data_IF_109398448422
#
_entry.id   IF_109398448422
#
_cell.length_a   1.000
_cell.length_b   1.000
_cell.length_c   1.000
_cell.angle_alpha   90.00
_cell.angle_beta   90.00
_cell.angle_gamma   90.00
#
_symmetry.space_group_name_H-M   'P 1'
#
loop_
_entity.id
_entity.type
_entity.pdbx_description
1 polymer ?
#
# COMPACT_ATOMS: atom_id res chain seq x y z
N UNK A 1 8.98 -38.11 -4.21
CA UNK A 1 9.33 -36.93 -3.87
C UNK A 1 9.03 -35.81 -5.15
N UNK A 2 7.90 -35.23 -5.22
CA UNK A 2 7.76 -33.99 -5.73
C UNK A 2 8.54 -32.94 -5.20
N UNK A 3 9.13 -32.62 -6.52
CA UNK A 3 10.41 -31.58 -6.79
C UNK A 3 9.65 -30.33 -6.29
N UNK A 4 10.57 -29.77 -4.81
CA UNK A 4 9.92 -28.43 -4.11
C UNK A 4 10.13 -27.13 -4.92
N UNK A 5 9.68 -27.22 -6.15
CA UNK A 5 10.11 -25.99 -6.98
C UNK A 5 9.16 -26.08 -7.70
N UNK A 6 8.55 -24.82 -8.45
CA UNK A 6 7.72 -24.67 -9.01
C UNK A 6 8.06 -24.32 -10.36
N UNK A 7 6.77 -25.10 -11.20
CA UNK A 7 7.33 -25.79 -12.48
C UNK A 7 6.73 -24.20 -13.51
N UNK A 8 6.27 -23.55 -12.71
CA UNK A 8 6.44 -22.01 -13.89
C UNK A 8 7.19 -21.11 -13.87
N UNK A 9 7.53 -20.91 -12.61
CA UNK A 9 8.61 -19.98 -12.40
C UNK A 9 10.13 -19.98 -11.75
N UNK A 10 10.32 -21.58 -11.34
CA UNK A 10 11.55 -21.99 -10.77
C UNK A 10 11.23 -21.86 -9.35
N UNK A 11 10.96 -20.66 -8.45
CA UNK A 11 10.63 -20.87 -7.15
C UNK A 11 11.05 -21.92 -6.48
N UNK A 12 12.01 -22.61 -5.85
CA UNK A 12 12.31 -23.51 -4.76
C UNK A 12 11.84 -23.18 -3.30
N UNK A 13 12.35 -24.02 -2.58
CA UNK A 13 12.72 -23.81 -1.05
C UNK A 13 13.45 -23.07 -0.62
N UNK A 14 14.78 -23.26 -1.49
CA UNK A 14 15.88 -22.45 -1.03
C UNK A 14 15.42 -20.88 -1.53
N UNK A 15 15.01 -20.67 -2.58
CA UNK A 15 14.60 -19.15 -2.81
C UNK A 15 13.77 -18.70 -1.60
N UNK A 16 12.87 -19.29 -1.02
CA UNK A 16 11.75 -19.16 -0.93
C UNK A 16 12.61 -18.62 0.81
N UNK A 17 13.04 -19.59 1.54
CA UNK A 17 13.58 -19.37 2.90
C UNK A 17 14.72 -17.86 2.80
N UNK A 18 15.07 -17.87 1.44
CA UNK A 18 16.18 -16.42 1.37
C UNK A 18 15.51 -15.35 1.29
N UNK A 19 14.46 -14.99 0.68
CA UNK A 19 13.47 -14.23 0.19
C UNK A 19 12.34 -13.76 0.57
N UNK A 20 11.57 -14.84 1.42
CA UNK A 20 10.12 -15.09 1.74
C UNK A 20 9.28 -14.61 0.20
N UNK A 21 9.57 -14.54 -0.59
CA UNK A 21 8.89 -14.30 -1.92
C UNK A 21 8.50 -15.38 -3.19
N UNK A 22 7.56 -15.28 -3.80
CA UNK A 22 7.23 -16.18 -4.52
C UNK A 22 7.30 -15.55 -6.09
N UNK A 23 7.47 -16.10 -7.22
CA UNK A 23 7.71 -15.52 -8.23
C UNK A 23 6.71 -15.95 -9.47
N UNK A 24 5.52 -16.37 -8.85
CA UNK A 24 4.28 -16.16 -9.48
C UNK A 24 3.13 -17.11 -8.38
N UNK A 25 1.86 -16.67 -8.92
CA UNK A 25 0.39 -17.31 -7.96
C UNK A 25 0.71 -18.96 -8.27
N UNK A 26 1.14 -19.64 -8.82
CA UNK A 26 1.23 -20.90 -8.75
C UNK A 26 2.47 -21.67 -7.97
N UNK A 27 3.47 -20.68 -7.60
CA UNK A 27 3.87 -21.27 -6.26
C UNK A 27 3.00 -21.40 -4.60
N UNK A 28 2.03 -20.61 -4.70
CA UNK A 28 1.07 -21.39 -3.84
C UNK A 28 0.43 -22.83 -3.65
N UNK A 29 0.80 -23.55 -4.76
CA UNK A 29 0.76 -25.16 -4.72
C UNK A 29 1.88 -25.89 -3.50
N UNK A 30 2.81 -25.21 -3.24
CA UNK A 30 4.26 -25.64 -2.79
C UNK A 30 4.00 -25.28 -1.20
N UNK A 31 3.83 -23.46 -1.52
CA UNK A 31 4.37 -22.94 -0.28
C UNK A 31 2.90 -21.94 0.33
N UNK A 32 1.64 -22.64 -0.07
CA UNK A 32 0.39 -22.07 0.36
C UNK A 32 0.56 -21.77 2.26
N UNK A 33 0.98 -22.64 3.21
CA UNK A 33 0.79 -22.51 4.38
C UNK A 33 0.93 -21.28 5.28
N UNK A 34 3.01 -21.34 4.29
CA UNK A 34 3.64 -20.15 4.48
C UNK A 34 3.39 -18.84 3.85
N UNK A 35 2.85 -18.64 2.82
CA UNK A 35 2.90 -17.79 2.31
C UNK A 35 1.21 -17.34 3.19
N UNK A 36 0.24 -18.17 3.69
CA UNK A 36 -0.39 -17.51 4.76
C UNK A 36 -0.20 -17.06 6.17
N UNK A 37 1.17 -17.65 6.66
CA UNK A 37 1.33 -17.51 8.07
C UNK A 37 2.10 -16.15 7.71
N UNK A 38 2.26 -15.61 6.79
CA UNK A 38 2.73 -14.18 6.70
C UNK A 38 1.52 -13.06 5.76
N UNK A 39 0.77 -13.02 5.63
CA UNK A 39 -0.63 -12.55 5.12
C UNK A 39 -0.43 -11.33 6.20
N UNK A 40 -0.71 -10.36 6.34
CA UNK A 40 -1.15 -9.41 7.12
C UNK A 40 -2.78 -9.28 7.18
N UNK A 41 -3.25 -9.07 8.65
CA UNK A 41 -4.49 -8.67 8.70
C UNK A 41 -5.40 -7.62 8.10
N UNK A 42 -6.59 -7.65 7.74
CA UNK A 42 -7.38 -6.97 7.31
C UNK A 42 -8.04 -5.94 8.30
N UNK A 43 -8.28 -6.61 9.22
CA UNK A 43 -9.15 -5.19 10.01
C UNK A 43 -8.51 -4.48 10.79
N UNK A 44 -8.73 -3.55 10.61
CA UNK A 44 -7.61 -2.18 11.48
C UNK A 44 -8.84 -1.25 12.05
N UNK A 45 -8.61 -1.15 13.43
CA UNK A 45 -10.19 -0.31 14.04
C UNK A 45 -9.27 0.41 15.08
N UNK A 46 -9.09 1.60 15.03
CA UNK A 46 -9.01 2.92 15.79
C UNK A 46 -9.41 3.80 16.27
N UNK A 47 -9.79 4.12 17.68
CA UNK A 47 -10.71 4.59 18.60
C UNK A 47 -10.34 4.81 20.04
N UNK A 48 -10.85 5.56 20.26
CA UNK A 48 -11.19 6.20 21.83
C UNK A 48 -10.18 5.41 22.93
N UNK A 49 -10.91 4.20 22.59
CA UNK A 49 -10.45 3.40 23.58
C UNK A 49 -8.82 2.70 23.83
N UNK A 50 -8.16 2.93 23.00
CA UNK A 50 -6.36 3.28 23.26
C UNK A 50 -5.89 4.22 23.52
N UNK A 51 -6.90 5.28 24.14
CA UNK A 51 -5.84 6.58 24.82
C UNK A 51 -6.56 6.76 26.41
N UNK A 52 -5.89 7.72 26.81
CA UNK A 52 -5.84 7.29 28.17
C UNK A 52 -5.32 8.65 28.62
N UNK A 53 -5.72 9.62 29.56
CA UNK A 53 -5.64 11.14 30.14
C UNK A 53 -5.82 12.45 29.44
N UNK A 54 -5.28 13.39 29.42
CA UNK A 54 -6.11 14.53 29.08
C UNK A 54 -6.56 14.53 27.21
N UNK A 55 -5.34 13.60 27.02
CA UNK A 55 -5.63 13.83 25.31
C UNK A 55 -6.74 13.30 25.11
N UNK A 56 -8.01 12.15 25.70
CA UNK A 56 -9.21 11.43 25.75
C UNK A 56 -10.15 12.68 25.00
N UNK A 57 -10.17 13.88 25.94
CA UNK A 57 -11.25 14.60 25.47
C UNK A 57 -11.36 15.47 23.93
N UNK A 58 -9.96 15.83 23.75
CA UNK A 58 -9.86 16.12 22.36
C UNK A 58 -10.66 15.14 21.32
N UNK A 59 -10.05 13.74 21.47
CA UNK A 59 -10.37 12.70 20.82
C UNK A 59 -11.40 12.32 20.66
N UNK A 60 -12.17 12.47 21.86
CA UNK A 60 -13.47 11.74 21.67
C UNK A 60 -14.58 12.33 21.14
N UNK A 61 -14.30 14.32 20.95
CA UNK A 61 -14.63 15.11 20.19
C UNK A 61 -14.49 15.31 19.12
N UNK A 62 -13.31 15.16 18.71
CA UNK A 62 -13.12 14.36 17.15
C UNK A 62 -13.86 12.89 16.73
N UNK A 63 -13.38 12.06 17.67
CA UNK A 63 -14.44 10.64 17.00
C UNK A 63 -15.97 10.45 16.62
N UNK A 64 -16.25 11.68 17.45
CA UNK A 64 -17.94 11.79 17.47
C UNK A 64 -18.27 12.54 16.22
N UNK A 65 -17.54 13.55 15.52
CA UNK A 65 -17.71 14.14 13.80
C UNK A 65 -18.08 13.01 13.10
N UNK A 66 -18.77 13.28 12.08
CA UNK A 66 -19.09 13.01 10.73
C UNK A 66 -18.06 12.60 9.95
N UNK A 67 -17.65 11.68 9.10
CA UNK A 67 -16.87 11.72 7.91
C UNK A 67 -15.68 13.17 7.44
N UNK A 68 -17.25 13.67 6.93
CA UNK A 68 -16.62 15.10 6.26
C UNK A 68 -16.07 15.90 6.91
N UNK A 69 -16.39 16.18 8.41
CA UNK A 69 -16.46 16.94 9.57
C UNK A 69 -15.08 16.44 10.06
N UNK A 70 -14.35 15.53 9.88
CA UNK A 70 -13.43 14.91 10.34
C UNK A 70 -12.21 15.40 9.20
N UNK A 71 -12.72 15.34 7.73
CA UNK A 71 -12.09 15.75 7.14
C UNK A 71 -10.92 16.65 6.79
N UNK A 72 -12.59 17.79 7.14
CA UNK A 72 -12.50 18.96 7.38
C UNK A 72 -11.65 19.49 8.22
N UNK A 73 -11.40 18.92 9.30
CA UNK A 73 -10.74 19.65 11.06
C UNK A 73 -9.15 18.79 10.42
N UNK A 74 -9.30 17.65 10.13
CA UNK A 74 -7.76 17.28 9.66
C UNK A 74 -7.09 18.20 8.69
N UNK A 75 -7.56 18.45 7.81
CA UNK A 75 -7.48 19.70 6.58
C UNK A 75 -7.32 21.23 7.33
N UNK A 76 -8.04 21.75 8.37
CA UNK A 76 -7.32 22.72 9.05
C UNK A 76 -6.61 22.79 10.08
N UNK A 77 -5.82 21.57 10.35
CA UNK A 77 -4.95 21.92 11.76
C UNK A 77 -3.76 21.25 10.30
N UNK A 78 -3.78 21.12 9.33
CA UNK A 78 -2.91 20.67 8.71
C UNK A 78 -1.59 20.12 9.47
N UNK A 79 -1.76 18.78 9.45
CA UNK A 79 -0.60 18.14 10.00
C UNK A 79 0.68 17.82 9.11
N UNK A 80 2.11 17.80 9.65
CA UNK A 80 2.80 17.59 8.84
C UNK A 80 3.40 16.15 8.13
N UNK A 81 1.88 16.17 7.64
CA UNK A 81 2.07 14.43 6.78
C UNK A 81 2.05 14.67 5.21
N UNK A 82 2.53 14.06 4.39
CA UNK A 82 2.39 13.94 3.17
C UNK A 82 1.54 12.11 3.26
N UNK A 83 0.90 12.24 2.61
CA UNK A 83 -0.53 10.76 2.42
C UNK A 83 -0.04 9.95 1.56
N UNK A 84 -0.45 8.83 1.24
CA UNK A 84 -0.09 8.29 -0.12
C UNK A 84 -0.52 6.85 -0.03
N UNK A 85 -1.33 6.66 -0.97
CA UNK A 85 -1.70 5.08 -1.05
C UNK A 85 -1.18 4.53 -2.14
N UNK A 86 -1.22 3.51 -1.95
CA UNK A 86 -0.37 2.43 -3.47
C UNK A 86 -0.97 1.62 -3.07
N UNK A 87 -1.09 0.72 -4.81
CA UNK A 87 -1.98 -1.00 -4.70
C UNK A 87 -1.01 -1.23 -5.86
N UNK A 88 -0.65 -2.25 -5.21
CA UNK A 88 -0.03 -3.56 -5.92
C UNK A 88 -0.99 -4.74 -6.60
N UNK A 89 -0.46 -4.81 -7.93
CA UNK A 89 -0.91 -6.01 -9.16
C UNK A 89 -0.24 -6.75 -9.61
N UNK A 90 -0.54 -8.02 -9.89
CA UNK A 90 -0.09 -8.92 -10.80
C UNK A 90 -0.95 -9.10 -11.85
N UNK A 91 -0.49 -9.11 -13.22
CA UNK A 91 -0.97 -10.09 -14.45
C UNK A 91 -1.00 -11.31 -14.18
N UNK A 92 -2.53 -11.78 -14.17
CA UNK A 92 -2.67 -12.80 -14.20
C UNK A 92 -1.86 -14.08 -14.92
N UNK A 93 -1.80 -15.23 -14.44
CA UNK A 93 -0.72 -16.26 -14.89
C UNK A 93 0.57 -15.73 -15.27
N UNK A 94 1.27 -15.07 -14.89
CA UNK A 94 2.31 -14.10 -15.58
C UNK A 94 3.44 -14.07 -14.10
N UNK A 95 4.81 -14.34 -14.65
CA UNK A 95 5.75 -14.27 -13.62
C UNK A 95 6.42 -13.22 -13.18
N UNK A 96 6.11 -12.83 -11.94
CA UNK A 96 6.60 -12.00 -11.34
C UNK A 96 7.48 -11.29 -11.20
N UNK A 97 8.34 -10.41 -11.58
CA UNK A 97 9.57 -9.46 -11.73
C UNK A 97 10.73 -9.92 -11.04
N UNK A 98 9.87 -10.44 -9.57
CA UNK A 98 11.44 -10.84 -8.72
C UNK A 98 11.93 -12.31 -8.94
N UNK A 99 11.18 -12.99 -9.62
CA UNK A 99 11.46 -13.99 -9.75
C UNK A 99 13.23 -14.19 -10.35
N UNK A 100 13.24 -13.64 -11.74
CA UNK A 100 14.17 -13.81 -12.44
C UNK A 100 14.99 -12.39 -13.03
N UNK A 101 15.49 -12.04 -13.34
CA UNK A 101 16.09 -10.76 -13.93
C UNK A 101 16.07 -11.01 -15.29
N UNK A 102 15.37 -11.62 -16.31
CA UNK A 102 15.06 -11.79 -17.46
C UNK A 102 13.18 -12.48 -17.24
N UNK A 103 12.61 -12.22 -16.38
CA UNK A 103 11.39 -12.95 -16.34
C UNK A 103 10.32 -11.97 -15.60
N UNK A 104 9.24 -11.69 -16.06
CA UNK A 104 8.13 -10.97 -16.21
C UNK A 104 7.48 -10.79 -17.23
N UNK A 105 6.32 -9.89 -17.40
CA UNK A 105 5.88 -9.47 -18.30
C UNK A 105 6.67 -9.04 -19.95
N UNK A 106 6.66 -9.63 -20.86
CA UNK A 106 6.73 -9.34 -22.15
C UNK A 106 6.49 -7.89 -22.34
N UNK A 107 7.35 -6.85 -22.43
CA UNK A 107 7.06 -5.20 -22.53
C UNK A 107 6.13 -4.82 -23.58
N UNK A 108 5.86 -5.56 -24.43
CA UNK A 108 4.86 -5.59 -26.06
C UNK A 108 3.28 -6.02 -25.16
N UNK A 109 3.43 -7.03 -24.66
CA UNK A 109 2.44 -7.58 -24.43
C UNK A 109 1.73 -6.45 -22.85
N UNK A 110 2.76 -5.87 -21.88
CA UNK A 110 2.36 -4.60 -20.68
C UNK A 110 1.61 -3.65 -21.84
N UNK A 111 2.18 -3.36 -22.71
CA UNK A 111 1.90 -2.44 -23.70
C UNK A 111 0.71 -2.59 -23.85
N UNK A 112 0.12 -3.65 -24.70
CA UNK A 112 -1.16 -4.28 -24.79
C UNK A 112 -2.16 -4.17 -23.74
N UNK A 113 -2.00 -4.59 -22.89
CA UNK A 113 -2.54 -4.79 -21.57
C UNK A 113 -2.87 -3.05 -21.37
N UNK A 114 -2.26 -1.97 -20.97
CA UNK A 114 -2.23 -0.56 -20.66
C UNK A 114 -3.20 0.05 -21.64
N UNK A 115 -3.02 0.16 -23.22
CA UNK A 115 -3.61 0.41 -23.64
C UNK A 115 -5.25 -0.16 -23.52
N UNK A 116 -5.17 -1.40 -23.98
CA UNK A 116 -6.61 -1.75 -24.28
C UNK A 116 -7.24 -2.44 -22.96
N UNK A 117 -6.62 -2.29 -22.22
CA UNK A 117 -7.55 -2.64 -20.08
C UNK A 117 -7.74 -1.21 -19.73
N UNK A 118 -6.44 -1.07 -19.69
CA UNK A 118 -6.43 0.48 -18.60
C UNK A 118 -7.12 1.74 -19.26
N UNK A 119 -7.17 1.70 -20.73
CA UNK A 119 -6.96 2.66 -21.81
C UNK A 119 -6.21 4.20 -21.22
N UNK A 120 -5.08 4.06 -21.48
CA UNK A 120 -3.50 4.22 -21.52
C UNK A 120 -3.61 5.38 -22.85
N UNK A 121 -3.18 6.28 -23.05
CA UNK A 121 -3.04 6.95 -24.58
C UNK A 121 -1.42 6.18 -24.90
N UNK A 122 -1.62 5.61 -26.45
CA UNK A 122 -0.57 5.19 -26.90
C UNK A 122 0.58 5.58 -26.95
N UNK A 123 0.33 7.34 -26.87
CA UNK A 123 1.52 8.11 -27.17
C UNK A 123 2.57 8.31 -25.79
N UNK A 124 2.02 7.82 -24.44
CA UNK A 124 2.95 7.89 -23.61
C UNK A 124 3.64 6.13 -23.41
N UNK A 125 3.29 5.76 -24.68
CA UNK A 125 4.24 4.47 -24.74
C UNK A 125 5.31 4.55 -25.74
N UNK A 126 5.20 5.11 -26.76
CA UNK A 126 6.02 5.11 -28.38
C UNK A 126 7.74 4.79 -27.70
N UNK A 127 8.04 4.72 -26.52
CA UNK A 127 9.25 4.56 -26.57
C UNK A 127 10.05 3.30 -26.53
N UNK A 128 10.96 2.84 -26.81
CA UNK A 128 11.41 0.94 -26.87
C UNK A 128 11.10 0.48 -25.46
N UNK A 129 11.30 0.95 -24.44
CA UNK A 129 11.05 0.84 -23.04
C UNK A 129 10.36 1.65 -22.32
N UNK A 130 9.55 1.12 -21.25
CA UNK A 130 8.31 1.30 -20.63
C UNK A 130 8.76 2.79 -19.90
N UNK A 131 8.26 4.00 -19.60
CA UNK A 131 8.94 5.09 -18.70
C UNK A 131 8.53 4.70 -17.42
N UNK A 132 9.62 4.88 -16.62
CA UNK A 132 8.86 4.72 -15.27
C UNK A 132 7.72 5.38 -14.18
N UNK A 133 7.28 6.33 -15.21
CA UNK A 133 6.33 6.62 -14.36
C UNK A 133 4.94 7.11 -15.77
N UNK A 134 4.00 6.23 -15.28
CA UNK A 134 2.52 6.88 -16.34
C UNK A 134 1.72 7.47 -15.22
N UNK A 135 0.95 8.91 -15.99
CA UNK A 135 -0.23 8.78 -15.40
C UNK A 135 -1.02 8.28 -15.50
N UNK A 136 -2.58 7.91 -14.85
CA UNK A 136 -3.55 7.43 -14.59
C UNK A 136 -4.74 7.12 -13.56
N UNK A 137 -5.95 8.13 -14.27
CA UNK A 137 -6.31 8.63 -13.19
C UNK A 137 -5.89 9.90 -12.85
N UNK A 138 -5.84 9.97 -11.29
CA UNK A 138 -5.51 10.89 -10.67
C UNK A 138 -4.02 10.71 -9.64
N UNK A 139 -3.86 9.37 -10.08
CA UNK A 139 -2.50 8.95 -9.71
C UNK A 139 -1.35 8.49 -10.69
N UNK A 140 -0.80 7.51 -10.46
CA UNK A 140 0.80 7.17 -11.40
C UNK A 140 1.09 5.75 -11.12
N UNK A 141 1.24 5.22 -12.19
CA UNK A 141 1.58 3.62 -12.53
C UNK A 141 2.49 3.54 -12.43
N UNK A 142 3.27 2.77 -12.22
CA UNK A 142 5.01 1.91 -12.21
C UNK A 142 4.80 0.60 -12.09
N UNK A 143 6.71 -0.08 -12.99
CA UNK A 143 6.49 -1.24 -12.81
C UNK A 143 7.78 -1.57 -12.56
N UNK A 144 7.35 -3.27 -12.79
CA UNK A 144 8.75 -4.01 -12.98
C UNK A 144 9.28 -3.83 -11.38
N UNK A 145 9.40 -3.71 -10.29
CA UNK A 145 9.57 -3.68 -9.69
C UNK A 145 9.45 -5.02 -8.52
N UNK A 146 8.47 -5.21 -7.41
CA UNK A 146 8.59 -6.71 -6.87
C UNK A 146 7.26 -7.01 -7.19
N UNK A 147 6.51 -6.18 -8.13
CA UNK A 147 4.85 -6.53 -8.57
C UNK A 147 5.00 -5.84 -10.07
N UNK A 148 3.94 -6.87 -11.12
CA UNK A 148 4.23 -6.20 -12.35
C UNK A 148 3.48 -4.61 -12.46
N UNK A 149 2.41 -4.51 -11.91
CA UNK A 149 1.62 -2.95 -11.95
C UNK A 149 1.78 -2.34 -10.19
N UNK A 150 1.76 -1.33 -10.17
CA UNK A 150 1.67 -0.67 -9.29
C UNK A 150 1.03 1.03 -9.17
N UNK A 151 -0.34 1.34 -8.67
CA UNK A 151 -0.63 2.37 -8.57
C UNK A 151 -0.30 3.38 -7.30
N UNK A 152 -0.12 4.42 -7.96
CA UNK A 152 -0.12 5.31 -6.59
C UNK A 152 -0.51 6.64 -6.37
N UNK A 153 -0.91 7.16 -5.72
CA UNK A 153 -1.37 8.39 -5.65
C UNK A 153 -0.64 9.44 -4.57
N UNK A 154 -0.47 10.63 -4.49
CA UNK A 154 0.79 11.17 -2.85
C UNK A 154 -0.33 12.42 -3.35
N UNK A 155 -0.89 12.96 -1.40
CA UNK A 155 -1.45 14.29 -1.31
C UNK A 155 -0.71 15.15 -0.14
N UNK A 156 -0.92 16.03 -0.42
CA UNK A 156 -0.32 16.87 0.98
C UNK A 156 -1.66 16.48 2.32
N UNK A 157 -3.15 16.95 1.34
CA UNK A 157 -4.11 16.64 2.80
C UNK A 157 -4.75 15.43 2.76
N UNK A 158 -5.46 15.03 3.32
CA UNK A 158 -6.29 13.82 3.50
C UNK A 158 -7.59 13.74 2.29
N UNK A 159 -8.05 15.11 2.18
CA UNK A 159 -9.35 15.61 1.39
C UNK A 159 -8.51 14.84 0.16
N UNK A 160 -7.60 15.99 -0.26
CA UNK A 160 -7.18 15.53 -1.30
C UNK A 160 -6.64 14.62 -2.09
N UNK A 161 -6.32 13.22 -1.22
CA UNK A 161 -5.86 11.82 -0.82
C UNK A 161 -7.51 11.00 -1.55
N UNK A 162 -8.49 11.37 -0.83
CA UNK A 162 -9.44 10.37 -0.97
C UNK A 162 -10.31 11.18 -1.97
N UNK A 163 -10.33 12.20 -2.64
CA UNK A 163 -10.65 12.83 -3.60
C UNK A 163 -9.77 12.26 -5.13
N UNK A 164 -8.24 11.95 -4.82
CA UNK A 164 -7.67 11.72 -6.21
C UNK A 164 -8.13 9.47 -5.98
N UNK A 165 -8.21 9.02 -4.57
CA UNK A 165 -8.64 7.67 -4.77
C UNK A 165 -10.11 7.79 -5.75
N UNK A 166 -11.15 8.23 -5.18
CA UNK A 166 -12.88 8.37 -5.41
C UNK A 166 -13.03 8.82 -7.17
N UNK A 167 -11.42 9.66 -7.81
CA UNK A 167 -11.92 9.98 -9.28
C UNK A 167 -10.88 9.18 -9.58
N UNK A 168 -10.24 8.56 -9.63
CA UNK A 168 -9.37 7.48 -10.18
C UNK A 168 -9.67 6.05 -10.21
N UNK A 169 -10.06 5.39 -11.49
CA UNK A 169 -10.64 4.24 -12.77
C UNK A 169 -10.44 3.38 -11.61
N UNK A 170 -10.28 2.72 -10.32
CA UNK A 170 -9.85 2.04 -9.56
C UNK A 170 -10.84 0.50 -9.43
N UNK A 171 -11.84 0.31 -9.84
CA UNK A 171 -12.45 -0.09 -10.33
C UNK A 171 -11.58 -1.55 -11.48
N UNK A 172 -11.60 -1.18 -12.52
CA UNK A 172 -10.30 -1.48 -13.09
C UNK A 172 -9.47 -2.56 -12.70
N UNK A 173 -8.95 -2.00 -11.17
CA UNK A 173 -7.70 -2.63 -10.12
C UNK A 173 -9.09 -3.86 -9.74
N UNK A 174 -10.02 -3.77 -9.31
CA UNK A 174 -10.12 -4.56 -8.51
C UNK A 174 -11.12 -6.25 -9.51
N UNK A 175 -10.59 -6.21 -10.84
CA UNK A 175 -11.41 -7.35 -11.63
C UNK A 175 -10.11 -8.77 -11.66
N UNK A 176 -10.65 -9.64 -11.04
CA UNK A 176 -10.16 -10.98 -10.24
C UNK A 176 -9.61 -11.75 -11.79
N UNK A 177 -10.39 -11.09 -13.15
CA UNK A 177 -10.16 -11.64 -14.40
C UNK A 177 -8.31 -11.51 -14.44
N UNK A 178 -8.06 -10.22 -14.34
CA UNK A 178 -7.07 -9.63 -14.69
C UNK A 178 -5.95 -9.67 -14.28
N UNK A 179 -6.09 -9.99 -12.51
CA UNK A 179 -5.22 -9.97 -12.00
C UNK A 179 -4.80 -11.71 -10.86
N UNK A 180 -3.58 -11.97 -11.07
CA UNK A 180 -3.77 -12.70 -9.68
C UNK A 180 -4.35 -13.00 -8.56
N UNK A 181 -5.50 -13.69 -7.94
CA UNK A 181 -6.53 -14.08 -7.20
C UNK A 181 -6.56 -15.52 -6.60
N UNK A 182 -6.37 -15.27 -5.52
CA UNK A 182 -7.14 -16.34 -4.54
C UNK A 182 -7.88 -16.71 -3.56
N UNK A 183 -8.68 -17.19 -3.77
CA UNK A 183 -10.04 -16.71 -2.78
C UNK A 183 -9.72 -16.50 -1.36
N UNK A 184 -9.15 -17.14 -0.61
CA UNK A 184 -8.54 -16.94 0.58
C UNK A 184 -7.52 -16.14 0.94
N UNK A 185 -6.62 -15.75 -0.05
CA UNK A 185 -5.85 -14.55 0.54
C UNK A 185 -5.86 -13.09 -0.80
N UNK A 186 -6.87 -13.22 -1.19
CA UNK A 186 -7.45 -12.04 -2.05
C UNK A 186 -6.10 -11.68 -3.18
N UNK A 187 -5.57 -10.66 -4.03
CA UNK A 187 -4.82 -10.33 -4.61
C UNK A 187 -3.60 -10.79 -4.29
N UNK A 188 -2.79 -11.78 -5.33
CA UNK A 188 -1.64 -12.34 -5.03
C UNK A 188 -0.44 -11.35 -5.25
N UNK A 189 0.29 -11.56 -4.48
CA UNK A 189 2.02 -10.90 -4.75
C UNK A 189 3.04 -11.15 -4.39
N UNK A 190 4.12 -11.16 -4.95
CA UNK A 190 5.48 -11.48 -4.48
C UNK A 190 5.76 -11.64 -3.07
N UNK A 191 5.50 -10.41 -2.41
CA UNK A 191 5.42 -10.83 -1.06
C UNK A 191 4.18 -10.97 -0.27
N UNK A 192 4.63 -11.66 0.64
CA UNK A 192 3.01 -12.60 0.92
C UNK A 192 2.52 -10.85 1.70
N UNK A 193 3.14 -10.08 2.86
CA UNK A 193 2.63 -9.22 3.29
C UNK A 193 1.98 -8.56 2.93
N UNK A 194 2.09 -8.14 1.33
CA UNK A 194 1.54 -6.96 0.33
C UNK A 194 0.03 -8.05 -0.30
N UNK A 195 -0.22 -9.04 -0.04
CA UNK A 195 -1.19 -10.19 -0.34
C UNK A 195 -2.76 -9.75 0.06
N UNK A 196 -3.53 -9.79 -0.60
CA UNK A 196 -4.70 -9.01 0.03
C UNK A 196 -5.31 -8.29 -0.83
N UNK A 197 -5.53 -7.18 -0.18
CA UNK A 197 -6.58 -5.95 -1.18
C UNK A 197 -5.04 -5.46 -2.30
N UNK A 198 -3.88 -5.87 -1.63
CA UNK A 198 -2.43 -5.03 -2.36
C UNK A 198 -2.42 -3.46 -2.03
N UNK A 199 -3.40 -3.30 -0.82
CA UNK A 199 -3.28 -1.73 -0.86
C UNK A 199 -2.29 -1.45 0.01
N UNK A 200 -1.72 -0.23 -0.05
CA UNK A 200 -0.86 0.23 1.48
C UNK A 200 -0.71 1.53 1.54
N UNK A 201 -1.71 2.04 2.56
CA UNK A 201 -2.04 3.80 2.89
C UNK A 201 -1.00 4.03 3.51
N UNK A 202 0.08 5.00 3.51
CA UNK A 202 1.31 5.83 4.34
C UNK A 202 0.60 6.68 4.82
N UNK A 203 1.49 7.53 5.73
CA UNK A 203 1.47 8.85 6.38
C UNK A 203 3.58 9.08 6.25
N UNK A 204 3.80 9.86 5.74
CA UNK A 204 5.08 10.46 6.05
C UNK A 204 5.28 11.75 6.31
N UNK A 205 6.20 11.68 8.07
CA UNK A 205 6.61 13.11 7.99
C UNK A 205 8.14 12.63 8.57
N UNK A 206 8.08 14.21 8.26
CA UNK A 206 9.90 14.39 8.53
C UNK A 206 10.45 14.70 9.85
N UNK A 207 11.29 13.50 10.29
CA UNK A 207 11.98 13.49 11.73
C UNK A 207 11.98 14.79 12.30
N UNK A 208 12.55 16.40 11.65
CA UNK A 208 12.51 17.40 12.42
C UNK A 208 10.95 17.78 13.25
N UNK A 209 10.24 17.68 12.30
CA UNK A 209 9.05 18.16 12.74
C UNK A 209 8.29 17.43 13.90
N UNK A 210 8.96 15.66 13.80
CA UNK A 210 9.07 15.22 15.27
C UNK A 210 9.46 15.09 16.38
N UNK A 211 8.59 15.51 17.07
CA UNK A 211 8.90 15.80 18.68
C UNK A 211 9.09 14.84 19.13
N UNK A 212 10.12 14.90 20.31
CA UNK A 212 10.27 13.76 20.94
C UNK A 212 10.91 12.25 20.78
N UNK A 213 12.18 12.46 20.53
CA UNK A 213 13.24 11.40 20.58
C UNK A 213 12.83 11.06 22.39
N UNK A 214 12.50 11.79 22.92
CA UNK A 214 12.99 12.01 24.77
C UNK A 214 11.37 12.27 25.35
N UNK A 215 9.95 11.99 24.80
CA UNK A 215 9.18 11.72 25.87
C UNK A 215 9.01 10.31 26.16
N UNK A 216 8.01 10.30 27.41
CA UNK A 216 8.21 8.92 27.85
C UNK A 216 6.79 8.46 27.49
N UNK A 217 6.10 9.44 26.37
CA UNK A 217 4.73 9.56 26.86
C UNK A 217 4.20 8.61 24.73
N UNK A 218 5.61 8.99 24.38
CA UNK A 218 5.79 8.61 22.74
C UNK A 218 4.69 7.00 22.55
N UNK A 219 4.00 6.54 21.97
CA UNK A 219 3.25 5.37 21.62
C UNK A 219 2.99 5.61 20.62
N UNK A 220 3.80 4.82 19.46
CA UNK A 220 3.14 4.11 18.09
C UNK A 220 2.46 3.34 18.78
N UNK A 221 0.95 3.76 18.23
CA UNK A 221 0.21 2.48 18.68
C UNK A 221 1.25 0.59 18.17
N UNK A 222 1.02 -0.38 19.04
CA UNK A 222 1.92 -1.41 18.35
C UNK A 222 1.52 -1.96 17.07
N UNK A 223 0.63 -1.68 16.76
CA UNK A 223 -0.71 -2.15 15.17
C UNK A 223 0.20 -1.82 14.28
N UNK A 224 0.29 -0.31 14.37
CA UNK A 224 1.62 0.42 13.20
C UNK A 224 2.25 0.65 12.91
N UNK A 225 2.21 -0.24 11.59
CA UNK A 225 4.13 0.23 11.52
C UNK A 225 5.02 0.97 10.48
N UNK A 226 5.86 1.37 11.22
CA UNK A 226 6.79 2.22 10.63
C UNK A 226 8.09 1.73 9.94
N UNK A 227 8.84 2.54 9.14
CA UNK A 227 10.28 2.44 8.53
C UNK A 227 11.08 3.55 8.59
N UNK A 228 12.34 4.25 8.44
CA UNK A 228 12.69 5.21 7.85
C UNK A 228 13.51 5.26 6.46
N UNK A 229 13.04 6.48 5.94
CA UNK A 229 13.40 6.66 4.60
C UNK A 229 14.52 7.84 4.94
N UNK A 230 15.44 7.61 3.62
CA UNK A 230 16.21 8.83 3.44
C UNK A 230 17.34 8.94 4.84
N UNK A 231 18.40 8.20 4.58
CA UNK A 231 19.09 8.57 6.03
C UNK A 231 18.53 8.36 7.29
N UNK A 232 17.27 7.83 7.62
CA UNK A 232 16.27 8.29 8.86
C UNK A 232 15.86 10.06 8.95
N UNK A 233 15.75 10.94 7.66
CA UNK A 233 14.90 12.22 7.87
C UNK A 233 13.69 12.36 7.78
N UNK A 234 13.29 10.99 7.31
CA UNK A 234 12.04 10.72 7.66
C UNK A 234 11.30 9.77 7.64
N UNK A 235 10.05 9.38 8.58
CA UNK A 235 9.38 8.46 9.42
C UNK A 235 8.14 7.94 8.81
N UNK A 236 8.16 6.87 7.90
CA UNK A 236 6.71 6.73 7.02
C UNK A 236 5.96 5.54 8.22
N UNK A 237 4.94 5.46 8.43
CA UNK A 237 3.70 4.98 8.58
C UNK A 237 3.10 4.45 8.18
N UNK A 238 2.38 2.91 7.90
CA UNK A 238 1.62 2.69 7.22
C UNK A 238 0.91 1.33 7.55
N UNK A 239 -0.53 1.46 6.87
CA UNK A 239 -1.39 0.02 6.65
C UNK A 239 -1.35 -0.66 5.62
N UNK A 240 -1.16 -1.82 5.39
CA UNK A 240 -1.46 -2.64 4.73
C UNK A 240 -2.82 -3.13 4.28
N UNK A 241 -3.29 -3.62 3.57
CA UNK A 241 -4.44 -3.67 3.15
C UNK A 241 -5.63 -3.04 4.10
N UNK A 242 -5.41 -1.34 3.48
CA UNK A 242 -5.96 -0.51 3.59
C UNK A 242 -7.64 -0.68 2.71
N UNK A 243 -8.83 -0.77 3.63
CA UNK A 243 -10.16 -0.61 2.57
C UNK A 243 -10.79 0.37 3.02
N UNK A 244 -11.57 1.11 1.91
CA UNK A 244 -12.15 2.03 2.62
C UNK A 244 -13.52 1.91 3.11
N UNK A 245 -14.12 0.65 4.18
CA UNK A 245 -14.55 0.48 5.08
C UNK A 245 -13.90 1.32 6.52
N UNK A 246 -12.44 1.24 6.36
CA UNK A 246 -11.58 1.64 7.57
C UNK A 246 -11.20 3.19 7.30
N UNK A 247 -11.92 4.28 6.53
CA UNK A 247 -11.44 5.03 6.00
C UNK A 247 -12.09 6.22 7.62
N UNK A 248 -13.02 6.03 8.29
CA UNK A 248 -13.05 6.06 9.88
C UNK A 248 -12.06 6.45 10.59
N UNK A 249 -11.35 4.78 10.99
CA UNK A 249 -10.26 4.62 11.70
C UNK A 249 -9.23 5.01 11.41
N UNK A 250 -8.72 5.48 10.17
CA UNK A 250 -7.43 5.98 9.54
C UNK A 250 -7.47 7.67 10.22
N UNK A 251 -9.07 8.15 9.53
CA UNK A 251 -8.73 9.67 10.33
C UNK A 251 -8.39 9.86 11.52
N UNK A 252 -9.04 9.32 12.30
CA UNK A 252 -9.07 8.88 14.01
C UNK A 252 -7.71 8.49 14.21
N UNK A 253 -6.86 7.83 13.12
CA UNK A 253 -5.27 7.69 13.72
C UNK A 253 -4.87 8.95 13.10
N UNK A 254 -4.88 9.30 11.83
CA UNK A 254 -4.18 11.10 11.24
C UNK A 254 -4.44 11.90 12.60
N UNK A 255 -5.45 11.91 13.30
CA UNK A 255 -5.52 12.70 14.24
C UNK A 255 -4.94 12.71 15.24
N UNK A 256 -5.05 11.04 15.94
CA UNK A 256 -4.13 11.11 16.97
C UNK A 256 -2.36 11.24 16.75
N UNK A 257 -2.08 10.65 15.50
CA UNK A 257 -0.59 11.15 15.21
C UNK A 257 -0.37 12.23 15.24
N UNK A 258 -1.51 13.14 14.22
CA UNK A 258 -1.32 15.25 14.61
C UNK A 258 -0.81 15.73 15.65
N UNK A 259 -1.92 15.02 16.73
CA UNK A 259 -1.71 15.25 18.26
C UNK A 259 -0.04 15.08 19.17
N UNK A 260 0.48 14.37 18.42
CA UNK A 260 2.46 14.13 19.04
C UNK A 260 3.07 14.73 18.18
N UNK A 261 2.69 15.73 17.31
CA UNK A 261 3.94 16.37 16.10
C UNK A 261 3.74 18.13 16.51
N UNK A 262 4.82 18.59 16.37
CA UNK A 262 4.74 20.09 16.51
C UNK A 262 4.37 20.72 14.90
N UNK A 263 3.61 22.15 15.21
CA UNK A 263 3.41 22.57 14.32
C UNK A 263 4.86 23.32 14.28
N UNK A 264 5.27 23.25 12.60
CA UNK A 264 6.38 23.34 12.20
C UNK A 264 5.95 25.26 12.37
N UNK A 265 6.88 25.87 13.24
CA UNK A 265 6.98 26.95 13.29
C UNK A 265 7.60 28.31 12.18
#
# INVERSE_FOLDING_TARGET
MSSETCLYCGTDRTVWNQKGKIGCAYCLKIFRKEYQAHLRQKDFEFSSRFLQGAELENFLRFESLSESEKILELDRISPPFTFRLRIGRNLKGRIYPTATKSAGVPTQILKEFLIQTLNIDPTLLNHKELPARIPWGEGNLFFGDEDHLRWEALAPTVSELFRQIENSPLEKWENQKLFDYDPDFGYVTSCPTNAGSGTKISLKLSMKSWKNQNSPSFKVPGFLEFYLENSSEFAVFYLKNFAFSQKNSFLNLVYYLALQVEPAL
#
